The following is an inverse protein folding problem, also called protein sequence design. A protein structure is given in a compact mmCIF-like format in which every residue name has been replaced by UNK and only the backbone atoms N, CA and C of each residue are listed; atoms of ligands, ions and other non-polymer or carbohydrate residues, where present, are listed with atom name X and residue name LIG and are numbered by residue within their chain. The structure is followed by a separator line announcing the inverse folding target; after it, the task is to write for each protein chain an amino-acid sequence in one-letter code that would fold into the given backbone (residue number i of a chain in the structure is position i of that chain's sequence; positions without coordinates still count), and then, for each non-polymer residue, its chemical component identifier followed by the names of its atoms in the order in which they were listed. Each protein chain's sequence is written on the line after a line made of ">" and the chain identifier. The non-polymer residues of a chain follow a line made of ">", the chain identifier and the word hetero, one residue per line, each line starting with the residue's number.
data_IF_791762395925
#
_entry.id   IF_791762395925
#
_cell.length_a   1.000
_cell.length_b   1.000
_cell.length_c   1.000
_cell.angle_alpha   90.00
_cell.angle_beta   90.00
_cell.angle_gamma   90.00
#
_symmetry.space_group_name_H-M   'P 1'
#
loop_
_entity.id
_entity.type
_entity.pdbx_description
1 polymer ?
#
# COMPACT_ATOMS: atom_id res chain seq x y z
N UNK A 1 -43.36 11.69 -27.86
CA UNK A 1 -42.87 10.86 -26.60
C UNK A 1 -41.57 11.60 -26.53
N UNK A 2 -41.36 12.44 -25.18
CA UNK A 2 -40.12 13.41 -25.02
C UNK A 2 -39.66 12.97 -23.94
N UNK A 3 -38.09 12.11 -24.37
CA UNK A 3 -37.49 11.42 -23.50
C UNK A 3 -36.31 12.57 -22.60
N UNK A 4 -36.80 12.92 -21.12
CA UNK A 4 -36.37 13.81 -20.19
C UNK A 4 -34.75 12.80 -20.28
N UNK A 5 -33.68 13.91 -20.84
CA UNK A 5 -32.31 13.29 -20.11
C UNK A 5 -32.28 13.70 -18.49
N UNK A 6 -31.54 12.80 -18.07
CA UNK A 6 -31.63 12.80 -16.40
C UNK A 6 -29.96 13.55 -16.58
N UNK A 7 -30.10 14.46 -14.93
CA UNK A 7 -28.91 15.02 -14.80
C UNK A 7 -27.71 14.29 -13.89
N UNK A 8 -26.67 14.49 -14.13
CA UNK A 8 -25.47 13.44 -14.05
C UNK A 8 -25.51 14.32 -12.39
N UNK A 9 -25.70 13.17 -11.19
CA UNK A 9 -25.07 13.43 -9.95
C UNK A 9 -23.87 13.96 -9.60
N UNK A 10 -23.90 15.11 -9.44
CA UNK A 10 -22.51 15.90 -8.84
C UNK A 10 -22.20 15.60 -7.95
N UNK A 11 -20.54 14.31 -7.24
CA UNK A 11 -20.26 14.12 -6.44
C UNK A 11 -19.18 15.17 -5.98
N UNK A 12 -19.16 15.74 -4.22
CA UNK A 12 -18.26 16.41 -3.88
C UNK A 12 -16.79 16.64 -4.38
N UNK A 13 -16.56 17.94 -4.88
CA UNK A 13 -15.11 18.32 -5.59
C UNK A 13 -14.28 18.41 -4.70
N UNK A 14 -12.96 17.66 -5.19
CA UNK A 14 -11.80 18.00 -4.35
C UNK A 14 -11.18 19.19 -3.82
N UNK A 15 -12.48 20.26 -4.31
CA UNK A 15 -11.66 21.89 -4.16
C UNK A 15 -12.46 22.73 -2.84
N UNK A 16 -12.35 22.12 -2.10
CA UNK A 16 -13.18 22.96 -1.32
C UNK A 16 -12.04 22.71 0.40
N UNK A 17 -11.33 23.58 0.86
CA UNK A 17 -10.46 23.57 1.48
C UNK A 17 -8.82 24.34 1.62
N UNK A 18 -9.19 25.43 1.42
CA UNK A 18 -8.03 26.81 1.50
C UNK A 18 -8.42 27.81 2.43
N UNK A 19 -8.67 28.53 3.72
CA UNK A 19 -8.71 29.14 4.38
C UNK A 19 -8.82 29.40 5.60
N UNK A 20 -7.92 29.81 5.77
CA UNK A 20 -7.51 29.55 7.51
C UNK A 20 -6.10 30.17 8.41
N UNK A 21 -5.76 31.21 8.04
CA UNK A 21 -4.14 32.01 8.39
C UNK A 21 -4.56 31.97 10.10
N UNK A 22 -2.88 32.17 10.79
CA UNK A 22 -2.62 32.41 11.77
C UNK A 22 -3.27 32.04 13.45
N UNK A 23 -1.61 31.49 13.73
CA UNK A 23 -1.78 31.35 16.06
C UNK A 23 -0.74 30.78 15.74
N UNK A 24 0.30 31.39 15.96
CA UNK A 24 1.80 31.04 16.97
C UNK A 24 1.37 31.29 18.38
N UNK A 25 1.15 30.44 18.73
CA UNK A 25 1.26 30.53 20.32
C UNK A 25 2.68 29.26 21.30
N UNK A 26 3.17 29.60 21.75
CA UNK A 26 4.03 29.10 22.73
C UNK A 26 4.45 27.65 22.88
N UNK A 27 5.40 27.19 22.74
CA UNK A 27 5.80 26.53 23.27
C UNK A 27 6.11 26.17 24.88
N UNK A 28 5.33 25.82 25.37
CA UNK A 28 5.19 25.19 26.87
C UNK A 28 5.73 24.04 27.10
N UNK A 29 6.90 23.91 28.23
CA UNK A 29 7.39 22.80 28.50
C UNK A 29 7.00 21.13 29.06
N UNK A 30 6.97 20.53 28.76
CA UNK A 30 6.13 18.86 28.82
C UNK A 30 6.82 18.98 30.04
N UNK A 31 6.34 18.31 31.18
CA UNK A 31 6.57 17.51 32.46
C UNK A 31 7.29 16.26 32.22
N UNK A 32 8.21 16.03 33.44
CA UNK A 32 8.73 14.71 33.32
C UNK A 32 8.43 13.71 33.76
N UNK A 33 8.60 12.79 32.85
CA UNK A 33 8.26 11.59 33.70
C UNK A 33 7.17 10.83 34.26
N UNK A 34 6.27 10.13 33.57
CA UNK A 34 5.79 8.46 33.91
C UNK A 34 6.54 7.23 33.52
N UNK A 35 7.55 6.99 34.90
CA UNK A 35 8.00 5.85 35.24
C UNK A 35 7.21 4.75 34.42
N UNK A 36 6.95 4.02 34.07
CA UNK A 36 6.35 2.79 33.36
C UNK A 36 7.55 1.35 34.44
N UNK A 37 6.40 0.64 34.76
CA UNK A 37 7.52 -0.32 35.27
C UNK A 37 7.78 -1.21 34.28
N UNK A 38 9.09 -1.47 34.41
CA UNK A 38 10.25 -2.21 33.64
C UNK A 38 9.66 -3.91 34.17
N UNK A 39 8.68 -4.32 33.77
CA UNK A 39 8.60 -5.78 33.47
C UNK A 39 8.44 -6.34 32.47
N UNK A 40 8.86 -6.14 31.26
CA UNK A 40 8.66 -7.14 30.34
C UNK A 40 10.09 -7.99 30.23
N UNK A 41 9.37 -9.33 30.41
CA UNK A 41 10.10 -10.27 29.43
C UNK A 41 10.79 -9.87 27.87
N UNK A 42 11.20 -9.78 27.33
CA UNK A 42 11.75 -9.62 25.98
C UNK A 42 11.38 -11.10 25.47
N UNK A 43 10.33 -11.07 24.53
CA UNK A 43 10.00 -11.78 23.76
C UNK A 43 10.70 -11.74 22.47
N UNK A 44 11.32 -12.79 22.32
CA UNK A 44 12.36 -12.62 21.12
C UNK A 44 11.77 -11.94 20.06
N UNK A 45 12.46 -11.44 19.01
CA UNK A 45 11.79 -10.75 18.29
C UNK A 45 11.82 -11.81 17.05
N UNK A 46 10.25 -11.92 16.52
CA UNK A 46 10.69 -12.90 15.54
C UNK A 46 11.43 -12.42 14.42
N UNK A 47 12.65 -13.18 14.27
CA UNK A 47 13.56 -12.66 13.07
C UNK A 47 12.19 -13.44 12.06
N UNK A 48 11.83 -12.23 10.87
CA UNK A 48 11.17 -12.66 9.83
C UNK A 48 11.89 -14.30 8.79
N UNK A 49 11.62 -14.87 9.47
CA UNK A 49 11.69 -16.56 8.50
C UNK A 49 11.80 -15.69 6.96
N UNK A 50 13.45 -15.88 6.08
CA UNK A 50 13.25 -15.85 4.96
C UNK A 50 11.61 -15.91 4.16
N UNK A 51 11.00 -14.48 3.95
CA UNK A 51 9.74 -15.34 3.35
C UNK A 51 9.89 -15.19 2.08
N UNK A 52 9.08 -16.54 1.65
CA UNK A 52 9.27 -16.77 0.04
C UNK A 52 8.64 -15.61 -0.45
N UNK A 53 9.50 -15.02 -1.70
CA UNK A 53 8.59 -14.20 -2.04
C UNK A 53 6.81 -14.08 -2.51
N UNK A 54 6.37 -13.85 -2.35
CA UNK A 54 5.14 -13.34 -2.91
C UNK A 54 4.19 -12.90 -4.47
N UNK A 55 3.75 -13.26 -4.79
CA UNK A 55 3.38 -12.56 -6.36
C UNK A 55 1.55 -12.59 -5.70
N UNK A 56 1.27 -11.43 -5.93
CA UNK A 56 -0.74 -11.16 -5.60
C UNK A 56 -0.85 -10.24 -6.27
N UNK A 57 -1.95 -10.32 -6.30
CA UNK A 57 -3.31 -9.12 -7.00
C UNK A 57 -4.22 -8.49 -6.38
N UNK A 58 -4.21 -6.96 -5.44
CA UNK A 58 -5.61 -6.98 -5.41
C UNK A 58 -6.73 -6.49 -6.11
N UNK A 59 -7.56 -7.12 -5.85
CA UNK A 59 -9.18 -7.49 -6.33
C UNK A 59 -10.14 -6.31 -6.10
N UNK A 60 -11.13 -6.26 -6.46
CA UNK A 60 -12.53 -5.41 -5.68
C UNK A 60 -13.31 -5.98 -6.22
N UNK A 61 -14.61 -5.47 -5.70
CA UNK A 61 -15.52 -6.25 -6.04
C UNK A 61 -16.68 -5.92 -7.28
N UNK A 62 -16.57 -4.45 -7.74
CA UNK A 62 -17.21 -3.64 -8.36
C UNK A 62 -16.44 -3.82 -9.91
N UNK A 63 -15.30 -4.11 -9.69
CA UNK A 63 -14.39 -4.82 -11.17
C UNK A 63 -14.86 -5.79 -11.69
N UNK A 64 -15.67 -6.94 -10.88
CA UNK A 64 -16.22 -8.23 -11.02
C UNK A 64 -17.62 -8.27 -11.02
N UNK A 65 -18.43 -7.13 -10.48
CA UNK A 65 -19.93 -7.41 -10.50
C UNK A 65 -20.38 -8.32 -9.45
N UNK A 66 -19.47 -8.60 -8.24
CA UNK A 66 -20.01 -9.68 -6.77
C UNK A 66 -20.41 -9.42 -6.43
N UNK A 67 -20.34 -9.60 -5.23
CA UNK A 67 -20.96 -9.20 -3.91
C UNK A 67 -19.57 -10.33 -3.08
N UNK A 68 -18.74 -11.14 -3.25
CA UNK A 68 -18.61 -11.78 -2.92
C UNK A 68 -16.59 -11.41 -3.86
N UNK A 69 -15.65 -11.29 -2.32
CA UNK A 69 -14.00 -11.37 -2.70
C UNK A 69 -13.52 -12.48 -2.86
N UNK A 70 -14.11 -13.69 -2.48
CA UNK A 70 -13.37 -15.00 -3.45
C UNK A 70 -13.76 -15.05 -4.53
N UNK A 71 -15.25 -15.13 -5.05
CA UNK A 71 -15.45 -15.03 -6.47
C UNK A 71 -15.14 -13.98 -7.41
N UNK A 72 -14.92 -12.85 -6.81
CA UNK A 72 -13.78 -11.53 -7.71
C UNK A 72 -12.18 -12.22 -7.72
N UNK A 73 -12.20 -12.49 -7.00
CA UNK A 73 -10.12 -13.11 -6.78
C UNK A 73 -10.44 -14.39 -7.79
N UNK A 74 -11.20 -15.75 -7.55
CA UNK A 74 -11.55 -16.67 -8.40
C UNK A 74 -11.62 -15.95 -10.14
N UNK A 75 -12.04 -15.17 -10.20
CA UNK A 75 -12.62 -14.55 -11.61
C UNK A 75 -11.18 -14.16 -11.99
N UNK A 76 -10.55 -13.05 -11.46
CA UNK A 76 -9.25 -12.85 -12.06
C UNK A 76 -8.58 -13.85 -12.22
N UNK A 77 -8.24 -14.95 -10.84
CA UNK A 77 -7.37 -15.80 -11.09
C UNK A 77 -7.28 -16.57 -12.45
N UNK A 78 -8.41 -16.97 -12.49
CA UNK A 78 -9.52 -17.76 -13.90
C UNK A 78 -8.60 -16.95 -14.79
N UNK A 79 -8.80 -16.06 -15.12
CA UNK A 79 -8.63 -14.89 -16.57
C UNK A 79 -7.20 -15.40 -16.35
N UNK A 80 -6.40 -14.53 -15.54
CA UNK A 80 -4.58 -14.99 -15.38
C UNK A 80 -3.94 -15.88 -15.74
N UNK A 81 -4.95 -17.08 -14.92
CA UNK A 81 -4.66 -18.48 -14.99
C UNK A 81 -3.53 -18.83 -13.67
N UNK A 82 -3.25 -17.97 -13.24
CA UNK A 82 -2.42 -18.04 -12.10
C UNK A 82 -3.21 -17.82 -10.31
N UNK A 83 -2.96 -18.07 -8.89
CA UNK A 83 -3.80 -17.71 -7.64
C UNK A 83 -3.15 -16.35 -7.56
N UNK A 84 -2.88 -15.47 -7.88
CA UNK A 84 -2.08 -14.69 -7.76
C UNK A 84 -3.47 -13.46 -6.96
N UNK A 85 -4.91 -13.57 -6.51
CA UNK A 85 -5.64 -12.54 -6.28
C UNK A 85 -5.93 -13.80 -4.64
N UNK A 86 -5.83 -15.00 -4.46
CA UNK A 86 -5.32 -15.51 -3.26
C UNK A 86 -4.34 -15.69 -2.26
N UNK A 87 -3.22 -15.23 -2.93
CA UNK A 87 -1.95 -15.49 -2.39
C UNK A 87 -1.71 -14.14 -1.46
N UNK A 88 -1.56 -12.87 -2.18
CA UNK A 88 -1.44 -11.33 -1.30
C UNK A 88 -1.91 -10.37 -1.60
N UNK A 89 -2.83 -9.52 -0.98
CA UNK A 89 -3.42 -8.32 -1.48
C UNK A 89 -3.27 -6.84 -0.46
N UNK A 90 -3.21 -5.88 -1.24
CA UNK A 90 -2.99 -4.63 -0.56
C UNK A 90 -4.59 -4.53 -0.45
N UNK A 91 -4.62 -3.62 1.05
CA UNK A 91 -5.98 -3.67 1.43
C UNK A 91 -5.77 -1.92 1.74
N UNK A 92 -6.65 -1.04 1.68
CA UNK A 92 -6.79 0.21 2.22
C UNK A 92 -8.14 0.98 3.37
N UNK A 93 -7.80 1.30 4.10
CA UNK A 93 -8.65 1.92 5.30
C UNK A 93 -8.78 2.92 5.14
N UNK A 94 -9.78 3.77 5.67
CA UNK A 94 -9.84 4.93 5.33
C UNK A 94 -9.30 5.80 6.10
N UNK A 95 -9.31 7.39 6.73
CA UNK A 95 -8.43 7.88 7.23
C UNK A 95 -9.28 7.93 8.85
N UNK A 96 -8.54 7.40 9.20
CA UNK A 96 -9.10 7.75 11.24
C UNK A 96 -10.07 6.63 11.44
N UNK A 97 -10.33 4.96 10.34
CA UNK A 97 -11.24 4.12 10.28
C UNK A 97 -10.15 2.95 11.04
N UNK A 98 -10.79 2.96 12.10
CA UNK A 98 -10.54 1.25 12.99
C UNK A 98 -11.50 0.50 13.47
N UNK A 99 -12.33 -0.10 12.08
CA UNK A 99 -13.35 -0.94 12.76
C UNK A 99 -12.85 -2.20 13.40
N UNK A 100 -14.17 -2.13 14.48
CA UNK A 100 -14.08 -3.44 15.73
C UNK A 100 -13.96 -4.73 14.99
N UNK A 101 -14.43 -4.95 13.73
CA UNK A 101 -14.02 -6.50 13.08
C UNK A 101 -12.58 -6.19 12.09
N UNK A 102 -12.31 -7.23 11.40
CA UNK A 102 -11.57 -7.02 10.91
C UNK A 102 -12.14 -7.19 9.35
N UNK A 103 -11.34 -6.06 8.10
CA UNK A 103 -12.54 -5.79 6.60
C UNK A 103 -12.83 -6.81 6.10
N UNK A 104 -14.33 -6.91 5.74
CA UNK A 104 -14.53 -8.65 5.40
C UNK A 104 -14.40 -9.04 4.01
N UNK A 105 -13.28 -8.33 3.17
CA UNK A 105 -12.48 -8.56 2.44
C UNK A 105 -11.34 -9.93 2.74
N UNK A 106 -10.91 -9.09 3.92
CA UNK A 106 -9.66 -9.95 4.62
C UNK A 106 -10.18 -10.83 5.66
N UNK A 107 -11.40 -11.10 5.92
CA UNK A 107 -12.05 -12.19 6.66
C UNK A 107 -12.48 -13.44 5.49
N UNK A 108 -12.60 -13.08 4.68
CA UNK A 108 -13.34 -13.68 3.23
C UNK A 108 -11.86 -14.24 2.73
N UNK A 109 -10.67 -13.53 2.31
CA UNK A 109 -9.80 -14.16 1.62
C UNK A 109 -8.65 -15.19 2.69
N UNK A 110 -8.58 -14.54 4.08
CA UNK A 110 -7.77 -15.44 4.54
C UNK A 110 -8.10 -16.86 4.88
N UNK A 111 -9.44 -16.89 4.58
CA UNK A 111 -9.93 -18.80 4.23
C UNK A 111 -9.32 -19.32 3.07
N UNK A 112 -8.80 -18.31 2.62
CA UNK A 112 -8.17 -19.09 1.29
C UNK A 112 -6.86 -19.16 1.19
N UNK A 113 -6.35 -18.61 2.44
CA UNK A 113 -5.08 -18.45 2.53
C UNK A 113 -4.22 -17.14 2.49
N UNK A 114 -5.12 -15.80 2.01
CA UNK A 114 -4.66 -14.86 1.58
C UNK A 114 -3.65 -14.18 2.70
N UNK A 115 -2.76 -13.60 2.12
CA UNK A 115 -1.99 -12.25 3.59
C UNK A 115 -2.28 -11.01 3.16
N UNK A 116 -1.99 -10.08 3.75
CA UNK A 116 -2.04 -8.77 3.23
C UNK A 116 -1.40 -7.75 3.62
N UNK A 117 -0.91 -6.67 3.28
CA UNK A 117 -0.62 -5.41 2.88
C UNK A 117 -1.66 -4.61 3.11
N UNK A 118 -1.80 -4.12 4.52
CA UNK A 118 -3.01 -3.04 5.03
C UNK A 118 -2.61 -1.34 5.31
N UNK A 119 -2.98 -1.04 3.97
CA UNK A 119 -2.72 0.47 4.29
C UNK A 119 -3.93 1.11 5.31
N UNK A 120 -2.90 1.83 6.76
CA UNK A 120 -3.82 2.67 7.63
C UNK A 120 -3.41 4.17 7.15
N UNK A 121 -4.66 5.33 7.53
CA UNK A 121 -4.55 6.54 8.19
C UNK A 121 -4.35 6.63 8.96
N UNK A 122 -3.82 6.92 10.00
CA UNK A 122 -4.36 7.60 11.36
C UNK A 122 -4.69 9.35 11.00
N UNK A 123 -4.87 9.88 11.64
CA UNK A 123 -5.18 11.22 11.34
C UNK A 123 -3.69 12.32 11.85
N UNK A 124 -3.70 13.12 11.26
CA UNK A 124 -2.54 14.22 11.21
C UNK A 124 -2.14 14.69 12.58
N UNK A 125 -3.25 14.87 12.77
CA UNK A 125 -3.66 15.42 14.37
C UNK A 125 -3.07 15.22 15.16
N UNK A 126 -2.92 13.45 15.10
CA UNK A 126 -1.30 12.73 15.97
C UNK A 126 -2.29 12.78 18.00
N UNK A 127 -3.55 12.42 18.11
CA UNK A 127 -4.03 12.12 19.10
C UNK A 127 -3.31 11.40 19.93
N UNK A 128 -3.52 11.38 21.28
CA UNK A 128 -3.06 9.67 21.82
C UNK A 128 -4.74 8.98 22.19
N UNK A 129 -5.77 9.42 21.70
CA UNK A 129 -7.05 8.97 21.54
C UNK A 129 -6.96 8.30 20.33
N UNK A 130 -6.45 8.27 19.29
CA UNK A 130 -6.40 8.00 17.87
C UNK A 130 -5.29 6.93 17.83
N UNK A 131 -4.19 6.74 18.94
CA UNK A 131 -2.76 5.65 19.25
C UNK A 131 -3.69 4.61 20.13
N UNK A 132 -4.91 5.02 21.33
CA UNK A 132 -5.43 3.70 21.22
C UNK A 132 -6.33 3.30 20.64
N UNK A 133 -6.78 3.79 19.56
CA UNK A 133 -8.00 3.02 18.77
C UNK A 133 -7.38 2.14 17.99
N UNK A 134 -5.87 2.95 17.31
CA UNK A 134 -4.60 1.93 16.43
C UNK A 134 -4.21 0.94 17.34
N UNK A 135 -3.95 1.33 18.38
CA UNK A 135 -3.64 -0.02 19.45
C UNK A 135 -4.51 -1.25 19.71
N UNK A 136 -6.27 -0.66 20.04
CA UNK A 136 -6.83 -1.88 20.26
C UNK A 136 -7.31 -2.38 19.02
N UNK A 137 -7.05 -2.03 17.18
CA UNK A 137 -7.31 -2.24 16.20
C UNK A 137 -6.39 -3.81 16.02
N UNK A 138 -4.74 -3.24 16.40
CA UNK A 138 -3.80 -3.83 15.91
C UNK A 138 -4.19 -5.23 16.81
N UNK A 139 -4.61 -5.16 18.17
CA UNK A 139 -4.89 -5.89 19.05
C UNK A 139 -6.06 -6.98 18.71
N UNK A 140 -6.65 -6.25 17.99
CA UNK A 140 -8.36 -7.36 17.13
C UNK A 140 -7.37 -7.85 16.20
N UNK A 141 -6.63 -7.18 15.36
CA UNK A 141 -6.06 -7.82 14.09
C UNK A 141 -5.40 -9.20 14.76
N UNK A 142 -4.44 -9.02 15.49
CA UNK A 142 -3.53 -9.94 16.14
C UNK A 142 -4.16 -11.22 16.42
N UNK A 143 -5.32 -11.13 17.14
CA UNK A 143 -6.23 -11.59 17.79
C UNK A 143 -6.97 -12.69 16.68
N UNK A 144 -7.11 -12.24 15.38
CA UNK A 144 -8.34 -12.72 14.45
C UNK A 144 -7.35 -14.05 13.54
N UNK A 145 -6.26 -14.22 14.05
CA UNK A 145 -4.81 -14.49 13.14
C UNK A 145 -5.44 -14.97 11.71
N UNK A 146 -5.43 -14.08 10.92
CA UNK A 146 -5.42 -13.28 9.80
C UNK A 146 -4.10 -12.29 9.66
N UNK A 147 -3.57 -13.00 8.76
CA UNK A 147 -1.65 -12.82 8.30
C UNK A 147 -1.69 -11.07 7.99
N UNK A 148 -1.17 -10.26 8.23
CA UNK A 148 -1.00 -8.80 7.67
C UNK A 148 0.65 -8.09 8.08
N UNK A 149 0.34 -7.23 7.33
CA UNK A 149 1.33 -6.09 7.50
C UNK A 149 1.04 -4.82 7.41
N UNK A 150 1.42 -3.52 8.26
CA UNK A 150 0.82 -2.48 8.34
C UNK A 150 1.98 -1.43 7.27
N UNK A 151 1.01 -0.87 6.63
CA UNK A 151 1.55 0.32 6.23
C UNK A 151 1.15 1.49 6.63
N UNK A 152 1.93 2.88 7.47
CA UNK A 152 1.38 3.92 7.82
C UNK A 152 1.40 4.40 6.64
N UNK A 153 0.46 4.93 6.20
CA UNK A 153 -0.04 5.92 5.13
C UNK A 153 0.49 5.40 3.65
N UNK A 154 -0.02 4.84 2.69
CA UNK A 154 0.82 4.82 1.86
C UNK A 154 0.57 5.99 0.93
N UNK A 155 2.13 5.90 -0.04
CA UNK A 155 2.56 6.84 -0.67
C UNK A 155 3.00 8.49 -0.09
N UNK A 156 3.46 7.60 1.08
CA UNK A 156 3.47 8.81 2.10
C UNK A 156 4.67 10.41 1.51
N UNK A 157 5.41 9.70 0.67
CA UNK A 157 5.89 10.92 -0.31
C UNK A 157 5.31 11.39 -1.36
N UNK A 158 4.47 11.13 -1.51
CA UNK A 158 3.24 12.31 -2.88
C UNK A 158 3.23 13.40 -2.57
N UNK A 159 1.64 12.91 -1.87
CA UNK A 159 0.55 14.37 -1.66
C UNK A 159 0.49 14.29 -0.12
N UNK A 160 0.65 13.47 0.43
CA UNK A 160 0.14 12.81 1.95
C UNK A 160 0.66 14.36 3.11
N UNK A 161 2.28 14.04 2.78
CA UNK A 161 2.71 15.38 3.12
C UNK A 161 3.47 16.09 2.59
N UNK A 162 3.89 17.68 3.38
CA UNK A 162 4.05 18.54 2.75
C UNK A 162 5.77 18.71 2.60
N UNK A 163 6.08 18.03 3.62
CA UNK A 163 7.66 18.19 3.98
C UNK A 163 8.15 17.09 4.52
N UNK A 164 9.25 16.23 4.64
CA UNK A 164 9.81 15.33 5.30
C UNK A 164 9.11 15.20 6.81
N UNK A 165 9.81 16.61 6.91
CA UNK A 165 9.97 16.88 8.95
C UNK A 165 8.58 16.42 9.17
N UNK A 166 7.97 16.92 8.71
CA UNK A 166 5.80 16.61 8.82
C UNK A 166 5.24 14.93 9.06
N UNK A 167 6.14 14.06 7.90
CA UNK A 167 6.24 12.90 7.43
C UNK A 167 6.83 12.26 8.99
N UNK A 168 7.95 12.98 9.27
CA UNK A 168 9.17 11.60 10.32
C UNK A 168 8.27 12.23 11.66
N UNK A 169 7.59 13.17 11.37
CA UNK A 169 6.63 13.26 12.94
C UNK A 169 5.61 12.57 13.22
N UNK A 170 4.78 12.65 11.98
CA UNK A 170 3.66 11.40 12.04
C UNK A 170 4.36 10.12 12.50
N UNK A 171 5.65 9.40 11.31
CA UNK A 171 5.94 8.19 11.65
C UNK A 171 6.36 7.89 12.87
N UNK A 172 7.12 8.84 13.69
CA UNK A 172 7.68 8.47 14.99
C UNK A 172 6.50 8.38 16.19
N UNK A 173 5.57 9.46 15.73
CA UNK A 173 4.08 9.04 16.61
C UNK A 173 3.77 7.71 16.13
N UNK A 174 2.83 6.93 15.62
CA UNK A 174 2.76 6.01 14.96
C UNK A 174 3.07 4.68 14.70
N UNK A 175 4.49 5.21 14.53
CA UNK A 175 5.36 3.68 14.30
C UNK A 175 5.52 2.63 15.31
N UNK A 176 6.00 3.39 16.46
CA UNK A 176 5.76 2.37 17.79
C UNK A 176 4.96 1.73 18.52
N UNK A 177 3.67 1.85 18.01
CA UNK A 177 2.36 1.24 18.47
C UNK A 177 2.29 0.36 17.75
N UNK A 178 2.52 0.37 16.21
CA UNK A 178 2.64 -0.90 15.37
C UNK A 178 4.06 -1.68 15.56
N UNK A 179 5.23 -1.48 16.48
CA UNK A 179 6.21 -2.62 16.44
C UNK A 179 5.65 -2.97 18.07
N UNK A 180 5.26 -2.11 19.10
CA UNK A 180 4.74 -2.49 20.08
C UNK A 180 3.73 -3.41 20.49
N UNK A 181 2.69 -3.32 19.25
CA UNK A 181 1.52 -4.67 19.20
C UNK A 181 2.28 -5.56 18.36
N UNK A 182 3.52 -5.82 17.68
CA UNK A 182 4.15 -7.03 17.28
C UNK A 182 3.62 -7.30 16.23
N UNK A 183 3.25 -6.52 14.94
CA UNK A 183 2.75 -6.25 13.84
C UNK A 183 4.17 -5.97 12.94
N UNK A 184 4.38 -6.49 11.95
CA UNK A 184 5.04 -6.04 10.63
C UNK A 184 5.02 -4.24 10.22
N UNK A 185 5.95 -3.39 10.80
CA UNK A 185 5.99 -2.54 10.08
C UNK A 185 6.44 -2.33 8.81
N UNK A 186 5.94 -1.29 7.46
CA UNK A 186 5.88 -1.16 6.08
C UNK A 186 5.71 0.04 5.95
N UNK A 187 7.20 -0.19 5.20
CA UNK A 187 6.99 1.94 4.70
C UNK A 187 6.71 1.08 3.10
N UNK A 188 5.49 2.45 2.67
CA UNK A 188 5.07 2.35 1.34
C UNK A 188 5.66 3.84 0.61
N UNK A 189 6.14 3.57 -0.87
CA UNK A 189 6.89 5.08 -1.17
C UNK A 189 6.13 4.86 -2.74
N UNK A 190 5.28 5.82 -3.11
CA UNK A 190 4.90 6.33 -4.51
C UNK A 190 6.04 6.66 -4.90
N UNK A 191 6.63 5.83 -6.49
CA UNK A 191 7.21 5.71 -7.25
C UNK A 191 7.21 6.63 -8.81
N UNK A 192 6.08 7.75 -8.28
CA UNK A 192 5.59 8.51 -9.85
C UNK A 192 6.17 9.62 -10.17
N UNK A 193 6.25 10.10 -11.08
CA UNK A 193 7.81 10.80 -11.21
C UNK A 193 7.40 12.32 -10.48
N UNK A 194 6.58 12.69 -9.87
CA UNK A 194 6.56 13.78 -8.48
C UNK A 194 7.33 13.23 -7.74
N UNK A 195 6.95 12.37 -7.22
CA UNK A 195 7.26 11.32 -5.74
C UNK A 195 8.38 10.73 -6.11
N UNK A 196 9.39 10.52 -6.34
CA UNK A 196 10.38 10.02 -6.90
C UNK A 196 11.38 10.98 -6.24
N UNK A 197 11.98 11.93 -7.08
CA UNK A 197 12.26 12.85 -6.29
C UNK A 197 12.85 13.24 -4.44
N UNK A 198 11.51 12.52 -3.94
CA UNK A 198 11.50 12.89 -2.43
C UNK A 198 11.35 11.18 -1.86
N UNK A 199 11.96 10.10 -2.50
CA UNK A 199 11.68 8.98 -2.24
C UNK A 199 12.65 8.98 -0.67
N UNK A 200 13.89 9.36 -1.15
CA UNK A 200 15.39 9.74 -0.41
C UNK A 200 14.83 10.23 0.88
N UNK A 201 14.57 11.42 0.95
CA UNK A 201 14.15 12.73 1.97
C UNK A 201 12.69 12.24 2.85
N UNK A 202 11.82 10.93 2.09
CA UNK A 202 11.26 10.33 3.41
C UNK A 202 11.52 9.42 3.92
N UNK A 203 12.35 8.59 3.47
CA UNK A 203 12.41 6.92 3.72
C UNK A 203 13.05 7.33 5.51
N UNK A 204 12.54 6.26 6.16
CA UNK A 204 12.03 6.67 7.51
C UNK A 204 12.74 5.85 7.70
N UNK A 205 13.95 6.16 9.44
CA UNK A 205 14.81 5.46 9.84
C UNK A 205 14.85 5.19 11.35
N UNK A 206 14.27 6.06 12.00
CA UNK A 206 13.59 5.75 13.17
C UNK A 206 11.77 6.15 14.06
N UNK A 207 11.24 4.98 14.36
CA UNK A 207 11.71 3.39 14.07
C UNK A 207 11.65 3.17 12.63
N UNK A 208 12.83 2.10 12.29
CA UNK A 208 13.46 1.85 11.10
C UNK A 208 11.67 0.61 10.63
N UNK A 209 11.74 0.83 9.25
CA UNK A 209 10.76 -0.21 8.48
C UNK A 209 10.85 -1.69 9.05
N UNK A 210 10.24 -2.71 8.89
CA UNK A 210 10.73 -3.84 8.66
C UNK A 210 10.96 -4.09 7.50
N UNK A 211 9.92 -4.04 6.52
CA UNK A 211 9.79 -4.13 5.17
C UNK A 211 9.82 -2.54 4.23
N UNK A 212 9.54 -2.85 3.24
CA UNK A 212 10.11 -1.70 2.37
C UNK A 212 9.13 -1.68 0.90
N UNK A 213 8.35 -1.45 0.60
CA UNK A 213 7.09 -1.27 -0.48
C UNK A 213 7.04 -0.57 -1.61
N UNK A 214 6.73 -0.60 -2.54
CA UNK A 214 6.48 0.60 -3.41
C UNK A 214 5.92 0.29 -4.81
N UNK A 215 4.60 1.40 -4.87
CA UNK A 215 3.59 1.56 -5.63
C UNK A 215 4.15 2.25 -6.84
N UNK A 216 4.58 1.54 -8.02
CA UNK A 216 5.19 1.51 -9.32
C UNK A 216 4.17 1.36 -10.49
N UNK A 217 4.27 2.31 -11.36
CA UNK A 217 3.31 1.70 -12.45
C UNK A 217 3.96 1.91 -13.76
N UNK A 218 3.63 1.73 -14.74
CA UNK A 218 4.17 1.27 -16.11
C UNK A 218 4.31 2.87 -16.57
N UNK A 219 3.35 3.90 -16.36
CA UNK A 219 3.52 5.08 -16.53
C UNK A 219 4.43 5.74 -16.25
N UNK A 220 4.58 5.71 -14.85
CA UNK A 220 5.82 6.36 -14.04
C UNK A 220 7.30 5.30 -14.43
N UNK A 221 7.30 4.70 -15.23
CA UNK A 221 8.35 3.64 -15.79
C UNK A 221 8.47 4.52 -17.35
N UNK A 222 7.66 4.76 -17.79
CA UNK A 222 7.65 5.68 -19.10
C UNK A 222 8.23 7.14 -18.98
N UNK A 223 8.31 7.75 -17.63
CA UNK A 223 8.19 9.10 -17.29
C UNK A 223 10.25 8.97 -16.93
N UNK A 224 10.80 7.64 -16.91
CA UNK A 224 11.95 7.55 -16.36
C UNK A 224 12.08 7.55 -15.21
N UNK A 225 11.20 7.13 -14.25
CA UNK A 225 11.12 6.20 -13.04
C UNK A 225 11.38 5.03 -12.95
N UNK A 226 12.97 4.65 -11.87
CA UNK A 226 13.11 4.05 -11.22
C UNK A 226 13.66 3.16 -10.21
N UNK A 227 13.31 1.98 -9.42
CA UNK A 227 13.35 1.72 -8.12
C UNK A 227 14.85 1.47 -7.35
N UNK A 228 15.76 1.76 -8.54
CA UNK A 228 17.37 1.44 -7.30
C UNK A 228 17.42 2.63 -6.34
N UNK A 229 16.67 3.76 -6.28
CA UNK A 229 17.33 4.89 -5.20
C UNK A 229 16.35 4.04 -3.89
N UNK A 230 15.14 3.51 -3.94
CA UNK A 230 14.65 3.31 -2.59
C UNK A 230 15.32 1.83 -2.29
N UNK A 231 15.48 0.87 -3.45
CA UNK A 231 16.30 -0.14 -3.64
C UNK A 231 17.39 -0.35 -2.63
N UNK A 232 18.34 0.98 -2.70
CA UNK A 232 19.45 0.93 -2.48
C UNK A 232 19.48 1.21 -1.02
N UNK A 233 19.01 2.70 -0.69
CA UNK A 233 18.23 3.08 0.62
C UNK A 233 17.67 1.68 1.87
N UNK A 234 17.29 0.81 0.82
CA UNK A 234 17.09 -0.41 1.85
C UNK A 234 17.79 -1.44 1.87
N UNK A 235 18.75 -1.59 0.96
CA UNK A 235 19.80 -2.13 1.24
C UNK A 235 20.77 -2.00 1.99
N UNK A 236 20.79 -0.77 2.14
CA UNK A 236 21.57 -0.10 2.95
C UNK A 236 21.69 -0.31 4.42
N UNK A 237 20.35 -0.23 4.32
CA UNK A 237 19.27 -0.64 5.87
C UNK A 237 19.37 -2.14 5.80
N UNK A 238 19.64 -2.78 5.45
CA UNK A 238 19.07 -4.32 5.27
C UNK A 238 17.66 -4.54 5.69
N UNK A 239 16.66 -3.84 4.94
CA UNK A 239 15.46 -4.10 4.83
C UNK A 239 15.38 -4.40 3.93
N UNK A 240 13.91 -5.75 3.84
CA UNK A 240 13.81 -6.28 2.24
C UNK A 240 12.75 -5.39 1.62
N UNK A 241 12.73 -5.67 0.16
CA UNK A 241 12.01 -4.61 -0.28
C UNK A 241 10.87 -5.49 -1.47
N UNK A 242 9.59 -5.15 -1.81
CA UNK A 242 8.59 -5.11 -2.40
C UNK A 242 8.16 -4.57 -3.77
N UNK A 243 7.36 -5.22 -4.22
CA UNK A 243 6.01 -3.95 -5.07
C UNK A 243 4.81 -3.89 -4.27
N UNK A 244 4.18 -2.93 -3.81
CA UNK A 244 3.01 -2.85 -3.09
C UNK A 244 1.67 -2.85 -4.46
N UNK A 245 2.10 -2.26 -5.63
CA UNK A 245 1.16 -1.98 -6.52
C UNK A 245 1.98 -1.56 -7.83
N UNK A 246 1.90 -2.55 -8.76
CA UNK A 246 2.09 -2.63 -10.10
C UNK A 246 0.90 -3.16 -11.36
N UNK A 247 1.08 -2.03 -12.45
CA UNK A 247 0.20 -2.44 -13.22
C UNK A 247 0.25 -1.05 -14.48
N UNK A 248 -0.58 -1.30 -15.03
CA UNK A 248 -0.50 -0.27 -16.58
C UNK A 248 -0.63 1.37 -16.46
N UNK A 249 -1.30 1.63 -15.62
CA UNK A 249 -1.29 3.19 -14.94
C UNK A 249 -2.14 3.61 -13.43
N UNK A 250 -1.73 4.15 -12.82
CA UNK A 250 -2.13 4.33 -11.59
C UNK A 250 -4.07 5.45 -11.85
N UNK A 251 -4.77 5.13 -13.17
CA UNK A 251 -5.82 5.30 -13.38
C UNK A 251 -5.92 6.85 -13.52
N UNK A 252 -5.10 7.91 -13.24
CA UNK A 252 -5.52 9.21 -13.09
C UNK A 252 -4.62 10.12 -14.61
N UNK A 253 -3.45 9.43 -14.86
CA UNK A 253 -2.68 9.62 -16.48
C UNK A 253 -2.67 9.13 -17.31
N UNK A 254 -3.68 9.40 -17.85
CA UNK A 254 -3.82 8.97 -19.81
C UNK A 254 -3.84 10.01 -20.29
N UNK A 255 -2.55 10.48 -20.15
CA UNK A 255 -2.16 11.64 -21.11
C UNK A 255 -1.54 10.46 -22.52
N UNK A 256 -1.47 9.51 -22.83
CA UNK A 256 -1.01 8.76 -23.86
C UNK A 256 -1.42 7.11 -23.31
N UNK A 257 -1.80 6.59 -24.86
CA UNK A 257 -2.16 5.32 -24.38
C UNK A 257 -0.83 4.79 -24.21
N UNK A 258 -0.69 4.09 -23.13
CA UNK A 258 0.59 2.55 -23.36
C UNK A 258 0.06 1.66 -24.50
N UNK A 259 1.11 1.52 -24.42
CA UNK A 259 1.83 0.19 -25.22
C UNK A 259 2.29 -0.74 -25.60
N UNK A 260 2.12 -2.08 -25.45
CA UNK A 260 2.48 -3.19 -24.95
C UNK A 260 3.96 -3.44 -25.39
N UNK A 261 4.93 -2.32 -26.27
CA UNK A 261 5.97 -2.50 -26.09
C UNK A 261 6.47 -1.68 -24.55
N UNK A 262 6.22 -0.89 -24.52
CA UNK A 262 6.10 -0.60 -22.60
C UNK A 262 5.58 -1.42 -21.91
N UNK A 263 4.55 -1.44 -22.02
CA UNK A 263 4.40 -2.75 -20.56
C UNK A 263 5.17 -3.48 -20.84
N UNK A 264 5.46 -4.52 -21.87
CA UNK A 264 6.58 -5.13 -22.03
C UNK A 264 8.26 -5.15 -21.30
N UNK A 265 8.75 -4.00 -21.98
CA UNK A 265 9.88 -3.13 -21.29
C UNK A 265 9.89 -3.16 -19.85
N UNK A 266 8.53 -2.34 -19.19
CA UNK A 266 8.45 -2.47 -17.41
C UNK A 266 8.57 -3.77 -16.83
N UNK A 267 7.06 -4.85 -17.57
CA UNK A 267 7.89 -5.92 -16.79
C UNK A 267 9.35 -7.05 -16.53
N UNK A 268 9.94 -6.41 -17.87
CA UNK A 268 11.47 -7.06 -18.11
C UNK A 268 12.44 -6.18 -16.78
N UNK A 269 12.02 -4.59 -16.92
CA UNK A 269 12.63 -4.73 -15.74
C UNK A 269 12.01 -4.97 -14.46
N UNK A 270 10.84 -4.95 -13.78
CA UNK A 270 10.94 -5.86 -12.59
C UNK A 270 11.52 -7.49 -12.60
N UNK A 271 10.92 -7.99 -13.45
CA UNK A 271 11.73 -9.41 -13.88
C UNK A 271 13.40 -9.40 -13.31
N UNK A 272 13.82 -8.37 -14.41
CA UNK A 272 15.34 -8.27 -14.05
C UNK A 272 15.71 -7.78 -12.57
N UNK A 273 15.12 -6.61 -11.66
CA UNK A 273 15.38 -6.70 -10.39
C UNK A 273 15.12 -7.74 -9.98
N UNK A 274 13.62 -8.48 -9.62
CA UNK A 274 12.83 -9.96 -9.18
C UNK A 274 14.65 -11.23 -9.51
N UNK A 275 14.61 -11.13 -10.50
CA UNK A 275 15.50 -12.18 -10.56
C UNK A 275 17.23 -11.58 -10.15
N UNK A 276 17.42 -10.66 -9.76
CA UNK A 276 19.01 -9.98 -9.46
C UNK A 276 18.67 -9.83 -7.48
N UNK A 277 17.57 -10.78 -7.33
CA UNK A 277 17.32 -10.66 -5.89
C UNK A 277 16.82 -9.68 -4.85
N UNK A 278 16.80 -8.39 -5.53
CA UNK A 278 16.23 -7.33 -5.11
C UNK A 278 14.95 -7.11 -4.84
N UNK A 279 13.82 -7.36 -5.41
CA UNK A 279 12.52 -7.39 -4.73
C UNK A 279 12.24 -9.25 -3.63
N UNK A 280 12.80 -9.64 -3.13
CA UNK A 280 12.69 -10.36 -1.83
C UNK A 280 11.22 -10.91 -1.02
N UNK A 281 10.35 -9.46 -1.07
CA UNK A 281 9.27 -9.78 -0.63
C UNK A 281 8.02 -10.03 -1.71
N UNK A 282 8.47 -9.63 -2.91
CA UNK A 282 7.50 -10.23 -4.17
C UNK A 282 6.94 -8.53 -5.28
N UNK A 283 5.97 -9.05 -5.35
CA UNK A 283 4.72 -7.67 -6.27
C UNK A 283 3.88 -8.38 -6.01
N UNK A 284 2.52 -7.49 -6.13
CA UNK A 284 1.29 -7.17 -6.03
C UNK A 284 0.88 -6.46 -7.17
N UNK A 285 0.12 -7.29 -8.20
CA UNK A 285 -0.52 -6.91 -9.22
C UNK A 285 -2.17 -5.48 -8.65
N UNK A 286 -1.52 -4.58 -9.23
CA UNK A 286 -3.10 -3.44 -8.85
C UNK A 286 -3.73 -3.84 -10.10
N UNK A 287 -5.32 -4.47 -9.32
CA UNK A 287 -6.35 -4.57 -10.09
C UNK A 287 -7.68 -4.18 -9.74
N UNK A 288 -8.02 -3.48 -9.47
CA UNK A 288 -8.99 -2.58 -8.95
C UNK A 288 -9.67 -1.21 -9.95
N UNK A 289 -10.92 -0.90 -9.34
CA UNK A 289 -11.06 0.28 -10.50
C UNK A 289 -10.85 1.05 -9.39
N UNK A 290 -10.08 2.15 -9.96
CA UNK A 290 -9.05 3.34 -9.67
C UNK A 290 -10.37 4.49 -9.27
N UNK A 291 -10.36 5.54 -8.72
CA UNK A 291 -11.34 6.31 -8.10
C UNK A 291 -11.75 7.74 -9.67
N UNK A 292 -12.05 7.30 -10.11
CA UNK A 292 -12.22 8.10 -11.29
C UNK A 292 -12.48 7.00 -12.48
N UNK A 293 -13.26 6.05 -12.72
CA UNK A 293 -13.75 5.12 -13.42
C UNK A 293 -12.78 4.68 -14.76
N UNK A 294 -11.84 5.23 -14.60
CA UNK A 294 -10.91 4.30 -15.57
C UNK A 294 -10.22 3.17 -15.12
N UNK A 295 -11.11 1.69 -15.20
CA UNK A 295 -11.02 0.27 -15.05
C UNK A 295 -9.45 0.14 -15.91
N UNK A 296 -8.32 -0.12 -15.00
CA UNK A 296 -7.39 -1.09 -15.48
C UNK A 296 -7.62 -2.59 -15.03
N UNK A 297 -8.88 -2.93 -15.12
CA UNK A 297 -8.58 -4.34 -14.63
C UNK A 297 -8.56 -5.15 -15.79
N UNK A 298 -8.57 -6.27 -14.97
CA UNK A 298 -8.21 -7.72 -16.06
C UNK A 298 -9.52 -8.08 -16.74
N UNK A 299 -9.81 -7.92 -17.38
CA UNK A 299 -12.13 -8.25 -17.74
C UNK A 299 -11.86 -9.37 -18.25
N UNK A 300 -10.72 -10.44 -18.98
CA UNK A 300 -10.65 -11.28 -20.15
C UNK A 300 -9.77 -11.91 -20.25
N UNK A 301 -9.35 -13.30 -19.83
CA UNK A 301 -8.34 -14.30 -20.33
C UNK A 301 -7.56 -13.16 -21.96
N UNK A 302 -8.09 -12.82 -22.48
CA UNK A 302 -7.69 -12.32 -23.54
C UNK A 302 -7.26 -11.23 -23.37
N UNK A 303 -6.55 -10.36 -22.50
CA UNK A 303 -6.43 -9.18 -22.14
C UNK A 303 -4.64 -9.11 -22.44
N UNK A 304 -3.86 -8.11 -23.21
CA UNK A 304 -2.78 -8.36 -23.52
C UNK A 304 -1.75 -8.18 -22.59
N UNK A 305 -2.12 -7.90 -21.65
CA UNK A 305 -1.20 -8.03 -20.15
C UNK A 305 -0.46 -9.01 -19.57
N UNK A 306 -1.59 -10.01 -19.82
CA UNK A 306 -1.28 -10.90 -19.13
C UNK A 306 -0.51 -12.48 -19.47
N UNK A 307 0.47 -11.90 -20.59
CA UNK A 307 1.98 -12.58 -21.09
C UNK A 307 3.05 -11.80 -19.94
N UNK A 308 2.64 -10.40 -19.75
CA UNK A 308 3.52 -9.58 -19.18
C UNK A 308 3.62 -9.85 -17.48
N UNK A 309 2.57 -10.16 -16.84
CA UNK A 309 2.14 -10.84 -15.46
C UNK A 309 2.67 -12.25 -15.30
N UNK A 310 2.37 -12.88 -16.17
CA UNK A 310 3.20 -14.14 -16.06
C UNK A 310 4.69 -14.55 -15.95
N UNK A 311 5.43 -13.77 -16.88
CA UNK A 311 7.26 -13.43 -16.82
C UNK A 311 7.16 -12.90 -15.74
N UNK A 312 6.79 -11.60 -15.09
CA UNK A 312 6.77 -11.18 -13.56
C UNK A 312 6.87 -12.02 -12.54
N UNK A 313 5.62 -13.01 -12.56
CA UNK A 313 5.56 -14.20 -11.60
C UNK A 313 6.28 -14.85 -12.08
N UNK A 314 6.44 -15.34 -12.98
CA UNK A 314 7.60 -16.46 -13.13
C UNK A 314 9.10 -16.17 -12.60
N UNK A 315 9.29 -14.81 -12.22
CA UNK A 315 10.60 -14.39 -11.78
C UNK A 315 10.95 -14.48 -10.35
N UNK A 316 9.86 -14.34 -9.27
CA UNK A 316 9.87 -14.90 -8.02
C UNK A 316 9.69 -16.43 -7.65
#
# INVERSE_FOLDING_TARGET
>A
MTIRKGKPLQGPSRREFIGGAAGIAAVTALPASLTVPSGRTSRPARRSAATTPAVGATVDLASYHTKNYVDAANTFDGFVGLPLATTIQKVYMGHGEFPPHPPLKMTQLAKAGCEFLVSIEPSKTMTSAEQALLAKWLTMMNSSGIPYRVVLYSESNDKAFKTAPEWFAYWSYYAPVVKDAGATLAYDCGMGFKALPRAAAYFPSNPSPDEVWMDFYATSFRGGSRLDTVIGLADAAGIPTGIAEWDWSAGDLIFTPMTLPWWNAYCDYIVTLATAGKLPLGAIFFNAVAKGGTADVIASASDPRIPGIHRVTQAF
#
